data_IF_652202041471
#
_entry.id   IF_652202041471
#
_cell.length_a   1.000
_cell.length_b   1.000
_cell.length_c   1.000
_cell.angle_alpha   90.00
_cell.angle_beta   90.00
_cell.angle_gamma   90.00
#
_symmetry.space_group_name_H-M   'P 1'
#
loop_
_entity.id
_entity.type
_entity.pdbx_description
1 polymer ?
#
# COMPACT_ATOMS: atom_id res chain seq x y z
N UNK A 1 -16.67 12.56 1.14
CA UNK A 1 -16.25 11.27 1.07
C UNK A 1 -14.60 11.05 0.46
N UNK A 2 -13.59 10.08 1.41
CA UNK A 2 -12.49 10.24 0.33
C UNK A 2 -12.53 8.88 -0.12
N UNK A 3 -12.37 8.94 -1.58
CA UNK A 3 -12.26 7.86 -3.03
C UNK A 3 -11.37 6.99 -2.32
N UNK A 4 -11.98 5.49 -2.96
CA UNK A 4 -10.86 4.41 -2.49
C UNK A 4 -10.25 3.62 -3.44
N UNK A 5 -9.04 3.25 -3.27
CA UNK A 5 -8.12 2.51 -4.24
C UNK A 5 -7.54 1.42 -3.96
N UNK A 6 -8.02 -0.20 -4.85
CA UNK A 6 -6.90 -0.71 -4.40
C UNK A 6 -6.56 -1.32 -5.33
N UNK A 7 -4.87 -1.44 -4.37
CA UNK A 7 -3.55 -1.77 -5.44
C UNK A 7 -3.27 -3.43 -4.99
N UNK A 8 -3.24 -3.95 -6.47
CA UNK A 8 -2.28 -5.18 -6.69
C UNK A 8 -1.06 -5.24 -6.84
N UNK A 9 -0.26 -5.84 -6.12
CA UNK A 9 0.98 -6.00 -6.22
C UNK A 9 1.64 -4.64 -5.18
N UNK A 10 0.98 -4.83 -4.05
CA UNK A 10 1.45 -3.60 -3.20
C UNK A 10 2.75 -3.89 -2.80
N UNK A 11 2.97 -4.89 -2.60
CA UNK A 11 4.36 -4.91 -2.42
C UNK A 11 5.49 -5.05 -3.18
N UNK A 12 5.15 -4.51 -4.48
CA UNK A 12 6.40 -4.82 -5.66
C UNK A 12 7.25 -3.29 -5.43
N UNK A 13 8.17 -2.71 -6.82
CA UNK A 13 8.18 -2.14 -6.43
C UNK A 13 7.83 -0.93 -7.26
N UNK A 14 6.78 -0.55 -7.49
CA UNK A 14 6.15 0.47 -8.00
C UNK A 14 5.09 0.65 -6.64
N UNK A 15 4.08 -0.22 -6.52
CA UNK A 15 3.13 -0.16 -5.69
C UNK A 15 3.19 0.45 -4.15
N UNK A 16 4.62 1.07 -3.96
CA UNK A 16 4.21 1.44 -2.65
C UNK A 16 4.53 2.92 -2.72
N UNK A 17 5.30 3.35 -3.83
CA UNK A 17 4.81 5.05 -4.75
C UNK A 17 3.72 5.40 -5.04
N UNK A 18 2.71 4.75 -5.65
CA UNK A 18 1.38 4.54 -5.53
C UNK A 18 0.80 4.57 -5.24
N UNK A 19 0.99 4.08 -3.47
CA UNK A 19 0.20 4.15 -2.36
C UNK A 19 0.76 5.08 -1.85
N UNK A 20 1.80 5.91 -1.57
CA UNK A 20 2.40 7.03 -1.21
C UNK A 20 1.75 8.12 -1.86
N UNK A 21 1.79 8.28 -3.36
CA UNK A 21 0.66 9.38 -3.84
C UNK A 21 -0.54 9.15 -3.92
N UNK A 22 -1.40 7.97 -3.76
CA UNK A 22 -2.66 7.98 -3.32
C UNK A 22 -2.86 8.70 -2.29
N UNK A 23 -2.74 8.43 -1.07
CA UNK A 23 -2.54 8.54 0.42
C UNK A 23 -2.65 10.24 0.44
N UNK A 24 -1.18 10.98 -0.24
CA UNK A 24 -1.18 12.59 0.15
C UNK A 24 -2.96 12.98 -0.99
N UNK A 25 -3.05 12.20 -1.50
CA UNK A 25 -4.31 13.05 -2.50
C UNK A 25 -5.35 12.74 -1.87
N UNK A 26 -5.52 12.13 -0.43
CA UNK A 26 -6.68 12.04 0.53
C UNK A 26 -7.67 10.70 0.03
N UNK A 27 -7.43 9.61 -0.48
CA UNK A 27 -7.53 8.23 -1.24
C UNK A 27 -7.12 7.67 0.14
N UNK A 28 -8.35 6.63 0.06
CA UNK A 28 -8.08 5.22 0.94
C UNK A 28 -7.55 4.30 0.26
N UNK A 29 -6.69 3.74 0.95
CA UNK A 29 -5.84 2.72 -0.03
C UNK A 29 -6.16 1.24 0.50
N UNK A 30 -6.00 0.38 -0.12
CA UNK A 30 -6.24 -1.03 0.26
C UNK A 30 -5.30 -1.34 -0.18
N UNK A 31 -4.26 -2.51 0.04
CA UNK A 31 -3.16 -3.05 -0.98
C UNK A 31 -3.34 -5.06 -0.79
N UNK A 32 -3.27 -5.20 -1.77
CA UNK A 32 -3.70 -6.81 -1.45
C UNK A 32 -2.52 -7.36 -1.93
N UNK A 33 -2.39 -8.30 -0.54
CA UNK A 33 -0.96 -9.05 0.00
C UNK A 33 -1.39 -10.90 -0.22
N UNK A 34 -0.34 -11.44 -0.72
CA UNK A 34 -1.21 -12.86 -1.37
C UNK A 34 -0.51 -13.30 0.53
N UNK A 35 -1.29 -14.45 0.41
CA UNK A 35 -0.90 -15.31 1.86
C UNK A 35 0.71 -15.92 1.74
N UNK A 36 1.76 -15.17 2.79
CA UNK A 36 2.91 -15.27 3.13
C UNK A 36 3.30 -15.42 4.61
N UNK A 37 3.75 -16.76 4.84
CA UNK A 37 4.09 -16.90 6.32
C UNK A 37 5.38 -15.21 7.02
N UNK A 38 5.82 -14.45 5.78
CA UNK A 38 6.24 -13.43 6.03
C UNK A 38 6.53 -12.65 4.89
N UNK A 39 5.35 -11.51 4.83
CA UNK A 39 5.53 -10.46 3.54
C UNK A 39 6.82 -9.65 4.03
N UNK A 40 7.04 -8.80 2.38
CA UNK A 40 8.32 -8.24 2.83
C UNK A 40 7.75 -6.80 2.36
N UNK A 41 7.67 -6.32 3.45
CA UNK A 41 7.33 -4.61 3.76
C UNK A 41 8.44 -3.59 3.75
N UNK A 42 9.54 -3.74 3.14
CA UNK A 42 10.68 -3.13 3.62
C UNK A 42 10.80 -1.86 2.54
N UNK A 43 10.08 -1.92 1.32
CA UNK A 43 9.51 -1.13 0.15
C UNK A 43 8.55 0.81 0.84
N UNK A 44 7.38 -0.64 1.62
CA UNK A 44 6.37 0.27 2.19
C UNK A 44 7.16 1.12 3.07
N UNK A 45 8.10 0.30 4.03
CA UNK A 45 8.74 1.37 5.21
C UNK A 45 9.41 2.30 5.02
N UNK A 46 10.12 1.93 4.21
CA UNK A 46 11.28 2.91 3.49
C UNK A 46 10.24 4.21 3.02
N UNK A 47 9.04 4.41 2.73
CA UNK A 47 8.43 4.88 2.38
C UNK A 47 7.32 5.76 3.44
N UNK A 48 7.78 4.89 4.99
CA UNK A 48 6.63 5.42 5.59
C UNK A 48 5.06 5.45 5.32
N UNK A 49 4.70 3.95 4.83
CA UNK A 49 3.09 3.89 4.37
C UNK A 49 2.87 2.90 4.82
N UNK A 50 3.40 2.38 5.44
CA UNK A 50 3.01 0.58 5.86
C UNK A 50 1.99 0.33 6.92
N UNK A 51 1.79 1.53 7.47
CA UNK A 51 0.64 1.64 8.64
C UNK A 51 -0.34 2.46 8.06
N UNK A 52 -0.50 3.16 7.01
CA UNK A 52 -1.35 3.70 6.63
C UNK A 52 -2.41 3.04 5.22
N UNK A 53 -2.18 1.80 5.46
CA UNK A 53 -2.67 0.84 3.94
C UNK A 53 -3.65 -0.29 4.77
N UNK A 54 -4.57 -0.94 4.38
CA UNK A 54 -5.26 -1.29 4.44
C UNK A 54 -5.18 -2.49 4.18
N UNK A 55 -4.46 -3.33 4.73
CA UNK A 55 -3.90 -4.86 4.01
C UNK A 55 -5.16 -6.01 3.77
N UNK A 56 -5.47 -6.53 2.47
CA UNK A 56 -6.65 -7.32 2.31
C UNK A 56 -5.66 -8.42 1.31
#
# INVERSE_FOLDING_TARGET
MSKSALITGILGQDGPYLADFLLRKGYKVYGLIRRYSNPNFSNLDYLNVTNKVDYV
#
